data_IF_817664167009
#
_entry.id   IF_817664167009
#
_cell.length_a   1.000
_cell.length_b   1.000
_cell.length_c   1.000
_cell.angle_alpha   90.00
_cell.angle_beta   90.00
_cell.angle_gamma   90.00
#
_symmetry.space_group_name_H-M   'P 1'
#
loop_
_entity.id
_entity.type
_entity.pdbx_description
1 polymer ?
#
# COMPACT_ATOMS: atom_id res chain seq x y z
N UNK A 1 17.38 -18.76 -20.86
CA UNK A 1 16.59 -17.78 -20.51
C UNK A 1 15.43 -18.62 -20.44
N UNK A 2 14.65 -18.85 -18.65
CA UNK A 2 13.78 -19.72 -18.65
C UNK A 2 12.39 -18.92 -19.26
N UNK A 3 11.34 -19.90 -19.67
CA UNK A 3 10.06 -19.46 -20.47
C UNK A 3 9.65 -18.57 -19.24
N UNK A 4 8.85 -17.83 -18.53
CA UNK A 4 7.94 -18.14 -17.61
C UNK A 4 6.46 -18.43 -18.00
N UNK A 5 6.02 -19.60 -17.86
CA UNK A 5 4.92 -19.71 -17.36
C UNK A 5 3.71 -18.92 -16.83
N UNK A 6 3.43 -18.15 -17.85
CA UNK A 6 2.35 -16.48 -17.45
C UNK A 6 0.96 -17.96 -17.10
N UNK A 7 0.38 -17.87 -16.35
CA UNK A 7 -0.87 -18.39 -15.88
C UNK A 7 -2.24 -17.70 -16.85
N UNK A 8 -3.11 -18.39 -17.23
CA UNK A 8 -3.91 -18.03 -18.55
C UNK A 8 -4.47 -17.06 -17.82
N UNK A 9 -4.63 -16.76 -16.49
CA UNK A 9 -6.25 -15.58 -15.62
C UNK A 9 -4.37 -14.60 -14.88
N UNK A 10 -3.50 -14.45 -15.64
CA UNK A 10 -2.54 -13.03 -15.36
C UNK A 10 -2.90 -11.79 -16.02
N UNK A 11 -3.00 -10.98 -15.94
CA UNK A 11 -2.99 -9.82 -16.61
C UNK A 11 -1.13 -8.90 -15.91
N UNK A 12 -0.49 -8.79 -17.28
CA UNK A 12 0.80 -8.18 -17.09
C UNK A 12 0.65 -6.86 -17.35
N UNK A 13 1.11 -5.92 -16.23
CA UNK A 13 1.39 -4.46 -17.08
C UNK A 13 3.05 -4.36 -17.14
N UNK A 14 3.39 -3.39 -18.25
CA UNK A 14 4.99 -3.10 -18.61
C UNK A 14 4.56 -1.65 -18.43
N UNK A 15 5.78 -1.25 -18.07
CA UNK A 15 6.01 0.67 -18.56
C UNK A 15 7.84 0.75 -18.45
N UNK A 16 8.02 1.34 -18.94
CA UNK A 16 9.28 1.71 -19.17
C UNK A 16 9.46 3.13 -18.40
N UNK A 17 10.14 3.51 -18.16
CA UNK A 17 10.61 4.67 -17.10
C UNK A 17 12.23 5.21 -17.60
N UNK A 18 12.49 6.37 -17.39
CA UNK A 18 13.92 6.69 -17.87
C UNK A 18 14.28 7.72 -16.09
N UNK A 19 14.34 6.41 -15.27
CA UNK A 19 15.10 6.97 -14.19
C UNK A 19 15.91 5.63 -13.71
N UNK A 20 16.37 6.22 -12.29
CA UNK A 20 17.10 5.20 -11.50
C UNK A 20 15.88 4.42 -10.55
N UNK A 21 16.38 2.92 -11.14
CA UNK A 21 15.96 1.88 -10.50
C UNK A 21 15.61 2.09 -8.72
N UNK A 22 16.74 2.72 -8.04
CA UNK A 22 16.30 3.09 -6.83
C UNK A 22 15.11 4.13 -6.56
N UNK A 23 15.24 4.82 -7.67
CA UNK A 23 13.85 5.80 -7.34
C UNK A 23 12.92 5.36 -7.35
N UNK A 24 12.53 4.44 -8.55
CA UNK A 24 11.23 3.40 -9.17
C UNK A 24 11.16 2.34 -7.96
N UNK A 25 11.69 1.89 -6.91
CA UNK A 25 11.93 1.45 -5.80
C UNK A 25 11.05 2.37 -4.65
N UNK A 26 11.69 3.61 -4.40
CA UNK A 26 11.41 4.19 -3.15
C UNK A 26 10.07 4.54 -3.85
N UNK A 27 9.03 4.98 -4.80
CA UNK A 27 7.61 4.94 -5.56
C UNK A 27 7.31 4.13 -5.06
N UNK A 28 7.47 2.62 -4.91
CA UNK A 28 6.99 1.49 -4.20
C UNK A 28 7.08 1.32 -3.26
N UNK A 29 7.58 1.57 -2.01
CA UNK A 29 7.83 1.22 -0.68
C UNK A 29 7.91 2.47 0.23
N UNK A 30 7.99 3.75 -0.21
CA UNK A 30 7.24 4.60 -0.07
C UNK A 30 5.95 5.43 0.34
N UNK A 31 5.60 5.35 1.45
CA UNK A 31 3.84 6.05 1.50
C UNK A 31 3.51 6.91 1.09
N UNK A 32 4.44 7.87 0.74
CA UNK A 32 4.55 9.50 0.46
C UNK A 32 4.18 9.16 -1.00
N UNK A 33 5.25 8.58 -1.75
CA UNK A 33 5.24 8.57 -2.90
C UNK A 33 4.30 7.81 -3.56
N UNK A 34 4.18 6.64 -3.10
CA UNK A 34 3.05 5.17 -3.32
C UNK A 34 1.52 6.25 -3.11
N UNK A 35 0.83 6.77 -2.54
CA UNK A 35 0.04 7.90 -2.75
C UNK A 35 -0.30 8.30 -3.81
N UNK A 36 0.76 9.02 -4.54
CA UNK A 36 1.07 10.09 -5.46
C UNK A 36 1.45 9.07 -6.83
N UNK A 37 1.62 7.89 -6.80
CA UNK A 37 1.77 7.29 -7.86
C UNK A 37 1.04 6.32 -8.60
N UNK A 38 0.04 5.39 -7.49
CA UNK A 38 -0.60 4.39 -7.63
C UNK A 38 -1.76 4.71 -7.28
N UNK A 39 -2.66 4.74 -8.37
CA UNK A 39 -4.29 4.78 -8.52
C UNK A 39 -4.46 6.39 -9.25
N UNK A 40 -5.80 6.09 -10.27
CA UNK A 40 -5.80 7.14 -10.52
C UNK A 40 -6.18 8.32 -9.78
N UNK A 41 -5.81 9.21 -10.69
CA UNK A 41 -6.03 10.61 -10.39
C UNK A 41 -7.30 10.91 -9.28
N UNK A 42 -7.42 11.44 -7.96
CA UNK A 42 -8.42 12.04 -7.53
C UNK A 42 -8.98 11.09 -6.32
N UNK A 43 -8.21 9.61 -6.13
CA UNK A 43 -7.92 8.49 -5.40
C UNK A 43 -6.78 9.14 -4.05
N UNK A 44 -7.91 8.82 -2.76
CA UNK A 44 -7.24 9.12 -1.47
C UNK A 44 -6.70 7.79 -1.11
N UNK A 45 -5.92 6.91 -0.40
CA UNK A 45 -5.75 6.05 0.19
C UNK A 45 -6.32 6.06 1.59
N UNK A 46 -6.59 5.70 2.57
CA UNK A 46 -6.99 5.64 3.86
C UNK A 46 -6.12 5.22 4.64
N UNK A 47 -5.12 5.79 5.51
CA UNK A 47 -4.08 5.30 6.38
C UNK A 47 -5.11 4.89 7.61
N UNK A 48 -5.32 3.69 8.15
CA UNK A 48 -5.66 3.33 9.17
C UNK A 48 -5.52 3.66 10.81
N UNK A 49 -6.21 4.86 11.37
CA UNK A 49 -5.89 5.78 12.28
C UNK A 49 -5.65 3.91 13.27
N UNK A 50 -4.57 3.95 13.73
CA UNK A 50 -4.14 2.97 14.89
C UNK A 50 -4.97 3.82 16.24
N UNK A 51 -5.99 3.18 16.65
CA UNK A 51 -6.69 3.97 18.06
C UNK A 51 -6.46 3.08 19.09
N UNK A 52 -5.05 3.12 19.61
CA UNK A 52 -4.45 2.63 20.74
C UNK A 52 -5.44 3.30 22.14
N UNK A 53 -7.09 3.14 22.60
CA UNK A 53 -7.78 3.43 23.09
C UNK A 53 -7.96 1.95 24.00
N UNK A 54 -7.02 2.23 25.16
CA UNK A 54 -7.28 0.65 26.04
C UNK A 54 -8.27 0.88 27.10
N UNK A 55 -9.23 0.83 26.77
CA UNK A 55 -10.28 1.41 27.58
C UNK A 55 -10.71 -0.26 28.14
N UNK A 56 -9.85 0.12 29.43
CA UNK A 56 -10.07 -0.77 30.69
C UNK A 56 -11.39 -0.57 31.15
N UNK A 57 -12.44 -1.15 31.00
CA UNK A 57 -13.81 -1.27 31.85
C UNK A 57 -13.95 -1.75 32.90
N UNK A 58 -13.65 -0.61 34.19
CA UNK A 58 -13.80 -1.03 35.20
C UNK A 58 -15.51 -0.53 35.56
N UNK A 59 -16.17 -1.69 35.69
CA UNK A 59 -17.31 -1.68 36.26
C UNK A 59 -17.30 -2.05 37.56
N UNK A 60 -17.17 -0.65 38.34
CA UNK A 60 -16.88 -0.64 39.54
C UNK A 60 -18.69 -0.65 39.95
N UNK A 61 -19.40 -1.28 40.43
CA UNK A 61 -20.93 -1.53 40.95
C UNK A 61 -20.39 -1.72 42.99
N UNK A 62 -20.01 -1.01 43.43
CA UNK A 62 -20.44 -1.04 45.24
C UNK A 62 -21.83 -0.23 45.09
N UNK A 63 -22.48 -0.75 45.85
CA UNK A 63 -23.30 -0.07 47.12
C UNK A 63 -24.32 -1.10 47.30
#
# INVERSE_FOLDING_TARGET
MSDSVILTEASVAERVFEAPAELIWQMWTQAEHFRNWYGPTGFTIPVPAIGTSNRARYNGNER
#
